data_IF_602453643394
#
_entry.id   IF_602453643394
#
_cell.length_a   1.000
_cell.length_b   1.000
_cell.length_c   1.000
_cell.angle_alpha   90.00
_cell.angle_beta   90.00
_cell.angle_gamma   90.00
#
_symmetry.space_group_name_H-M   'P 1'
#
loop_
_entity.id
_entity.type
_entity.pdbx_description
1 polymer ?
#
# COMPACT_ATOMS: atom_id res chain seq x y z
N UNK A 1 -24.52 -44.17 -14.10
CA UNK A 1 -24.55 -42.88 -14.27
C UNK A 1 -22.96 -42.39 -13.56
N UNK A 2 -22.70 -41.35 -14.35
CA UNK A 2 -21.40 -40.56 -13.81
C UNK A 2 -21.67 -39.33 -13.23
N UNK A 3 -21.42 -39.35 -11.63
CA UNK A 3 -21.63 -38.58 -10.95
C UNK A 3 -20.99 -36.77 -11.71
N UNK A 4 -22.11 -35.85 -11.86
CA UNK A 4 -21.37 -34.44 -12.61
C UNK A 4 -21.66 -33.67 -11.94
N UNK A 5 -21.82 -34.20 -10.52
CA UNK A 5 -22.03 -32.82 -9.38
C UNK A 5 -20.63 -32.31 -8.68
N UNK A 6 -20.55 -30.83 -9.31
CA UNK A 6 -19.86 -29.80 -8.98
C UNK A 6 -20.52 -29.32 -7.24
N UNK A 7 -19.11 -29.23 -6.51
CA UNK A 7 -19.39 -28.40 -4.80
C UNK A 7 -18.33 -26.88 -5.22
N UNK A 8 -18.86 -25.98 -4.66
CA UNK A 8 -18.13 -24.84 -4.72
C UNK A 8 -17.64 -24.99 -2.87
N UNK A 9 -16.73 -24.90 -2.50
CA UNK A 9 -16.44 -24.82 -1.08
C UNK A 9 -15.92 -23.35 -0.93
N UNK A 10 -16.77 -22.71 0.18
CA UNK A 10 -16.26 -21.07 0.74
C UNK A 10 -15.77 -21.26 1.93
N UNK A 11 -14.21 -20.69 2.34
CA UNK A 11 -13.95 -20.67 3.52
C UNK A 11 -14.33 -18.69 3.76
N UNK A 12 -15.34 -18.26 4.74
CA UNK A 12 -15.52 -17.17 4.87
C UNK A 12 -14.90 -16.45 5.48
N UNK A 13 -14.30 -16.29 5.84
CA UNK A 13 -12.98 -15.15 6.25
C UNK A 13 -11.91 -15.72 5.61
N UNK A 14 -11.65 -16.24 4.79
CA UNK A 14 -10.49 -16.52 3.65
C UNK A 14 -9.24 -14.77 3.84
N UNK A 15 -10.77 -13.64 3.04
CA UNK A 15 -9.81 -12.38 2.88
C UNK A 15 -9.01 -11.71 4.11
N UNK A 16 -9.65 -12.09 4.95
CA UNK A 16 -9.22 -11.61 6.62
C UNK A 16 -8.03 -12.44 6.70
N UNK A 17 -8.10 -13.63 6.63
CA UNK A 17 -6.88 -14.61 7.14
C UNK A 17 -6.05 -14.47 6.02
N UNK A 18 -5.82 -14.31 4.77
CA UNK A 18 -5.06 -14.35 4.01
C UNK A 18 -4.23 -12.86 4.73
N UNK A 19 -4.90 -11.42 4.80
CA UNK A 19 -4.42 -10.43 4.99
C UNK A 19 -3.01 -10.43 6.20
N UNK A 20 -4.06 -11.14 7.31
CA UNK A 20 -3.29 -11.23 8.44
C UNK A 20 -2.39 -11.78 8.38
N UNK A 21 -2.11 -13.00 7.69
CA UNK A 21 -1.53 -14.22 7.25
C UNK A 21 -0.05 -13.02 6.69
N UNK A 22 0.14 -12.36 5.85
CA UNK A 22 0.52 -11.48 4.99
C UNK A 22 1.60 -10.54 5.95
N UNK A 23 0.38 -9.64 7.33
CA UNK A 23 0.72 -9.45 8.17
C UNK A 23 1.95 -9.91 8.81
N UNK A 24 1.53 -11.02 9.86
CA UNK A 24 2.49 -11.65 10.34
C UNK A 24 4.00 -12.14 10.06
N UNK A 25 3.85 -12.42 8.72
CA UNK A 25 4.80 -12.89 7.64
C UNK A 25 5.96 -11.33 7.40
N UNK A 26 5.53 -10.47 7.50
CA UNK A 26 6.10 -9.13 7.46
C UNK A 26 7.40 -8.73 8.56
N UNK A 27 5.86 -9.17 9.65
CA UNK A 27 6.33 -8.52 11.25
C UNK A 27 7.63 -9.57 11.75
N UNK A 28 7.41 -10.81 11.23
CA UNK A 28 8.76 -12.22 11.52
C UNK A 28 9.36 -12.16 10.56
N UNK A 29 9.61 -10.86 9.80
CA UNK A 29 10.59 -11.06 8.69
C UNK A 29 10.53 -11.87 7.70
N UNK A 30 9.84 -13.03 7.65
CA UNK A 30 10.01 -13.88 6.98
C UNK A 30 9.94 -13.71 5.49
N UNK A 31 10.13 -14.20 4.40
CA UNK A 31 10.03 -14.17 3.33
C UNK A 31 10.38 -13.13 2.53
N UNK A 32 10.95 -11.93 3.34
CA UNK A 32 10.72 -10.38 2.65
C UNK A 32 12.09 -10.59 1.75
N UNK A 33 11.57 -9.84 0.67
CA UNK A 33 12.29 -10.35 -0.54
C UNK A 33 13.26 -8.97 -1.02
N UNK A 34 12.78 -7.47 -0.61
CA UNK A 34 13.17 -6.43 -0.73
C UNK A 34 13.20 -5.56 0.57
N UNK A 35 14.16 -4.19 0.13
CA UNK A 35 14.30 -3.19 1.63
C UNK A 35 13.67 -2.03 0.92
N UNK A 36 12.53 -1.04 1.60
CA UNK A 36 12.85 0.26 1.07
C UNK A 36 13.80 0.74 2.02
N UNK A 37 14.37 1.98 2.00
CA UNK A 37 14.94 2.75 2.76
C UNK A 37 14.90 4.40 2.40
N UNK A 38 14.55 5.03 3.48
CA UNK A 38 14.66 6.71 3.22
C UNK A 38 14.86 7.24 4.84
N UNK A 39 15.34 8.65 4.64
CA UNK A 39 15.86 9.20 5.82
C UNK A 39 16.96 8.12 6.63
N UNK A 40 17.62 7.56 6.44
CA UNK A 40 18.37 6.49 7.01
C UNK A 40 17.91 5.39 7.59
N UNK A 41 16.69 5.21 7.74
CA UNK A 41 16.01 4.01 7.92
C UNK A 41 15.59 3.37 7.01
N UNK A 42 14.98 1.91 7.39
CA UNK A 42 14.86 0.83 6.20
C UNK A 42 13.58 0.43 6.89
N UNK A 43 13.16 -0.35 5.62
CA UNK A 43 11.70 -1.69 6.29
C UNK A 43 11.94 -2.67 4.97
N UNK A 44 11.95 -3.90 5.55
CA UNK A 44 11.46 -4.93 4.88
C UNK A 44 10.35 -5.22 4.19
N UNK A 45 10.74 -6.04 3.02
CA UNK A 45 8.92 -6.07 2.75
C UNK A 45 9.08 -7.28 1.89
N UNK A 46 7.90 -7.62 1.29
CA UNK A 46 7.49 -8.81 0.06
C UNK A 46 7.43 -7.98 -1.33
N UNK A 47 8.01 -8.38 -2.74
CA UNK A 47 8.06 -7.90 -3.71
C UNK A 47 6.85 -8.04 -4.44
N UNK A 48 5.83 -8.87 -4.23
CA UNK A 48 4.79 -9.58 -4.68
C UNK A 48 3.77 -8.63 -4.30
N UNK A 49 3.95 -8.23 -2.39
CA UNK A 49 2.70 -7.46 -2.30
C UNK A 49 3.12 -6.26 -2.55
N UNK A 50 4.05 -5.66 -2.83
CA UNK A 50 4.35 -4.24 -3.20
C UNK A 50 3.98 -4.39 -4.59
N UNK A 51 4.03 -4.51 -5.15
CA UNK A 51 3.75 -5.29 -7.11
C UNK A 51 2.30 -5.30 -7.39
N UNK A 52 1.41 -5.71 -6.58
CA UNK A 52 0.25 -6.09 -5.91
C UNK A 52 -0.57 -4.82 -5.97
N UNK A 53 -0.17 -3.80 -5.01
CA UNK A 53 -1.06 -2.70 -4.40
C UNK A 53 0.33 -1.37 -5.02
N UNK A 54 0.98 -1.71 -6.35
CA UNK A 54 1.72 -0.49 -6.69
C UNK A 54 2.32 -0.61 -7.92
N UNK A 55 1.80 0.11 -9.43
CA UNK A 55 2.02 -0.46 -10.19
C UNK A 55 3.21 0.01 -10.75
N UNK A 56 4.25 1.06 -9.58
CA UNK A 56 5.27 1.64 -9.99
C UNK A 56 6.43 0.94 -9.31
N UNK A 57 6.52 0.01 -8.10
CA UNK A 57 7.09 -0.88 -7.44
C UNK A 57 7.46 -2.54 -8.81
N UNK A 58 5.65 -2.34 -9.02
CA UNK A 58 5.74 -3.41 -10.24
C UNK A 58 6.81 -3.49 -11.32
N UNK A 59 7.07 -2.36 -11.97
CA UNK A 59 7.29 -1.80 -12.99
C UNK A 59 9.13 -1.90 -12.97
N UNK A 60 9.54 -1.32 -11.24
CA UNK A 60 10.77 -1.23 -10.77
C UNK A 60 11.22 -2.78 -10.49
N UNK A 61 10.57 -3.21 -9.99
CA UNK A 61 11.07 -4.61 -9.58
C UNK A 61 11.53 -5.74 -10.65
N UNK A 62 10.48 -5.87 -11.48
CA UNK A 62 10.52 -6.36 -12.83
C UNK A 62 11.82 -5.94 -13.51
N UNK A 63 12.22 -4.94 -13.70
CA UNK A 63 13.39 -3.92 -14.52
C UNK A 63 14.69 -4.50 -13.47
N UNK A 64 14.72 -4.76 -12.07
CA UNK A 64 16.20 -4.95 -10.87
C UNK A 64 16.16 -6.56 -10.87
N UNK A 65 16.84 -7.31 -11.98
CA UNK A 65 17.17 -8.72 -11.37
C UNK A 65 18.26 -9.08 -10.09
N UNK A 66 17.51 -8.65 -8.80
CA UNK A 66 18.48 -9.62 -7.90
C UNK A 66 17.61 -9.64 -7.17
N UNK A 67 18.35 -10.38 -6.15
CA UNK A 67 18.15 -11.43 -5.19
C UNK A 67 16.91 -10.47 -3.93
N UNK A 68 17.74 -9.15 -3.69
CA UNK A 68 17.20 -8.42 -2.55
C UNK A 68 17.32 -6.78 -2.65
N UNK A 69 16.20 -6.19 -3.52
CA UNK A 69 16.69 -5.25 -3.84
C UNK A 69 16.63 -3.95 -2.72
N UNK A 70 17.32 -2.93 -2.58
CA UNK A 70 17.05 -2.18 -2.22
C UNK A 70 16.39 -0.57 -2.63
N UNK A 71 15.39 -0.33 -2.47
CA UNK A 71 15.12 0.74 -3.02
C UNK A 71 15.13 1.89 -2.51
N UNK A 72 15.75 3.13 -2.43
CA UNK A 72 16.26 4.16 -1.45
C UNK A 72 15.00 5.61 -2.49
N UNK A 73 14.13 5.93 -1.59
CA UNK A 73 13.34 7.06 -1.77
C UNK A 73 13.79 8.47 -1.24
N UNK A 74 14.25 9.05 -2.38
CA UNK A 74 14.57 10.58 -1.82
C UNK A 74 13.39 11.39 -1.80
N UNK A 75 13.37 12.60 -0.62
CA UNK A 75 12.18 13.56 -0.22
C UNK A 75 11.46 12.70 0.11
N UNK A 76 11.16 11.31 0.79
CA UNK A 76 10.25 10.73 1.53
C UNK A 76 10.65 10.86 2.90
N UNK A 77 9.73 11.37 3.70
CA UNK A 77 9.71 11.48 5.11
C UNK A 77 9.02 9.60 5.88
N UNK A 78 10.26 9.06 6.89
CA UNK A 78 10.13 7.84 7.06
C UNK A 78 8.27 7.66 7.49
N UNK A 79 7.52 8.70 8.25
CA UNK A 79 6.43 8.64 8.80
C UNK A 79 5.32 8.09 7.38
N UNK A 80 5.34 8.99 6.33
CA UNK A 80 4.54 8.51 5.71
C UNK A 80 5.33 7.19 4.84
N UNK A 81 6.31 7.02 4.37
CA UNK A 81 6.69 5.59 4.08
C UNK A 81 6.26 4.36 4.94
N UNK A 82 6.70 4.72 6.26
CA UNK A 82 6.04 3.42 7.54
C UNK A 82 4.53 3.37 7.33
N UNK A 83 3.45 4.53 7.57
CA UNK A 83 2.16 4.62 6.74
C UNK A 83 1.88 4.00 5.34
N UNK A 84 2.47 4.04 4.58
CA UNK A 84 2.08 3.51 3.26
C UNK A 84 2.21 1.86 3.47
N UNK A 85 3.41 1.49 3.61
CA UNK A 85 3.48 0.43 3.77
C UNK A 85 2.52 -0.20 5.19
N UNK A 86 2.17 0.46 6.21
CA UNK A 86 1.10 -0.14 7.08
C UNK A 86 -0.43 -0.25 6.15
N UNK A 87 -0.72 0.63 5.29
CA UNK A 87 -2.13 0.96 4.85
C UNK A 87 -1.67 -0.39 3.37
N UNK A 88 -0.42 -0.86 2.79
CA UNK A 88 -0.86 -1.73 1.71
C UNK A 88 -0.77 -3.60 2.25
N UNK A 89 -0.20 -3.65 3.93
CA UNK A 89 -0.36 -4.76 4.56
C UNK A 89 -2.19 -5.19 4.93
N UNK A 90 -2.59 -3.46 5.83
CA UNK A 90 -3.52 -3.94 6.55
C UNK A 90 -4.91 -3.23 5.88
N UNK A 91 -4.74 -2.84 4.26
CA UNK A 91 -5.99 -1.85 3.53
C UNK A 91 -6.37 -0.72 4.60
N UNK A 92 -5.79 -0.19 5.59
CA UNK A 92 -5.94 0.80 6.21
C UNK A 92 -4.94 1.10 6.83
N UNK A 93 -4.90 2.75 7.42
CA UNK A 93 -4.13 3.46 8.38
C UNK A 93 -4.54 4.63 8.78
N UNK A 94 -4.20 4.68 9.52
CA UNK A 94 -4.16 6.23 11.16
C UNK A 94 -3.01 7.00 10.51
N UNK A 95 -3.69 8.33 9.85
CA UNK A 95 -2.50 9.55 9.65
C UNK A 95 -3.23 10.72 10.63
N UNK A 96 -1.96 11.48 11.25
CA UNK A 96 -2.31 12.92 11.47
C UNK A 96 -2.68 13.55 10.51
N UNK A 97 -4.00 14.34 10.51
CA UNK A 97 -4.07 15.53 9.83
C UNK A 97 -2.81 16.40 9.36
N UNK A 98 -2.06 16.52 9.48
CA UNK A 98 -0.92 17.59 9.21
C UNK A 98 -0.10 16.75 8.73
N UNK A 99 -0.09 15.47 8.11
CA UNK A 99 0.85 14.69 7.68
C UNK A 99 -0.31 13.73 6.38
N UNK A 100 -1.32 14.20 6.50
CA UNK A 100 -2.07 13.94 5.59
C UNK A 100 -1.25 14.14 4.25
N UNK A 101 -1.41 15.72 3.65
CA UNK A 101 -1.02 15.85 2.55
C UNK A 101 0.14 15.31 2.11
N UNK A 102 0.96 14.89 2.86
CA UNK A 102 2.52 14.46 2.52
C UNK A 102 2.52 12.94 2.19
N UNK A 103 1.47 11.86 3.40
CA UNK A 103 1.63 10.97 3.21
C UNK A 103 0.78 10.50 1.30
N UNK A 104 -0.18 11.35 1.14
CA UNK A 104 -1.01 11.77 -0.17
C UNK A 104 -0.39 11.91 -1.27
N UNK A 105 0.50 12.58 -1.14
CA UNK A 105 1.53 12.52 -2.23
C UNK A 105 2.32 11.70 -2.93
N UNK A 106 2.94 10.92 -1.09
CA UNK A 106 3.87 9.52 -1.69
C UNK A 106 3.56 8.76 -2.22
N UNK A 107 2.10 8.60 -1.97
CA UNK A 107 1.09 7.60 -2.10
C UNK A 107 1.02 7.90 -3.75
N UNK A 108 0.33 9.24 -4.24
CA UNK A 108 0.84 9.08 -6.05
C UNK A 108 2.33 8.79 -6.35
N UNK A 109 3.18 9.42 -5.86
CA UNK A 109 4.45 9.12 -6.26
C UNK A 109 4.62 7.80 -6.92
N UNK A 110 4.41 7.17 -5.83
CA UNK A 110 4.30 5.55 -5.71
C UNK A 110 3.27 4.94 -6.10
N UNK A 111 2.59 5.43 -7.13
CA UNK A 111 1.24 4.84 -8.07
C UNK A 111 0.56 3.71 -6.74
N UNK A 112 0.04 4.29 -5.14
CA UNK A 112 -0.42 2.79 -4.14
C UNK A 112 -1.81 2.94 -4.67
N UNK A 113 -2.63 2.43 -5.28
CA UNK A 113 -4.04 1.58 -5.42
C UNK A 113 -4.40 1.33 -4.34
N UNK A 114 -5.60 2.27 -4.24
CA UNK A 114 -6.58 2.44 -3.08
C UNK A 114 -6.28 4.30 -2.66
N UNK A 115 -5.21 4.18 -2.92
CA UNK A 115 -5.07 6.05 -2.55
C UNK A 115 -4.62 7.25 -3.68
N UNK A 116 -4.33 6.48 -5.03
CA UNK A 116 -4.32 6.93 -6.16
C UNK A 116 -5.44 6.78 -6.88
N UNK A 117 -5.82 8.17 -8.43
CA UNK A 117 -6.65 7.77 -8.99
C UNK A 117 -6.41 7.06 -10.56
N UNK A 118 -6.45 5.99 -10.38
CA UNK A 118 -6.27 5.14 -11.42
C UNK A 118 -7.48 5.46 -12.48
N UNK A 119 -7.66 5.68 -13.79
CA UNK A 119 -8.28 6.24 -14.55
C UNK A 119 -9.07 4.52 -14.62
N UNK A 120 -9.91 4.32 -13.70
CA UNK A 120 -11.12 2.87 -14.21
C UNK A 120 -11.47 2.70 -12.37
N UNK A 121 -12.88 3.53 -12.57
CA UNK A 121 -13.89 3.21 -11.35
C UNK A 121 -14.00 3.40 -9.73
N UNK A 122 -12.59 3.60 -9.73
CA UNK A 122 -12.86 5.08 -8.70
C UNK A 122 -12.63 6.34 -7.95
N UNK A 123 -13.41 6.96 -8.65
CA UNK A 123 -13.89 8.12 -8.67
C UNK A 123 -14.29 8.81 -7.48
N UNK A 124 -14.88 8.22 -6.58
CA UNK A 124 -15.62 8.48 -5.06
C UNK A 124 -15.07 8.72 -3.98
N UNK A 125 -14.22 8.08 -3.77
CA UNK A 125 -13.02 7.95 -2.45
C UNK A 125 -12.25 9.25 -2.40
N UNK A 126 -11.36 9.14 -3.43
CA UNK A 126 -10.27 9.98 -3.20
C UNK A 126 -10.74 11.33 -3.47
N UNK A 127 -11.82 11.55 -4.00
CA UNK A 127 -12.54 13.27 -3.92
C UNK A 127 -13.35 14.02 -3.11
N UNK A 128 -13.89 12.94 -2.32
CA UNK A 128 -13.95 13.06 -0.55
C UNK A 128 -13.18 13.67 0.16
N UNK A 129 -11.85 12.93 -0.27
CA UNK A 129 -10.66 12.94 1.32
C UNK A 129 -9.82 14.30 0.49
N UNK A 130 -10.18 14.59 -0.68
CA UNK A 130 -9.10 15.89 -1.00
C UNK A 130 -10.42 16.88 -1.34
N UNK A 131 -11.69 16.75 -1.15
CA UNK A 131 -12.44 17.70 -0.87
C UNK A 131 -12.42 17.98 0.76
N UNK A 132 -12.25 17.24 1.69
CA UNK A 132 -12.29 17.85 2.91
C UNK A 132 -10.88 18.03 3.32
N UNK A 133 -10.01 17.90 2.63
CA UNK A 133 -8.73 18.50 2.45
C UNK A 133 -9.14 19.81 2.56
N UNK A 134 -9.54 20.22 1.52
CA UNK A 134 -9.44 21.81 0.51
C UNK A 134 -10.39 22.46 1.84
N UNK A 135 -11.12 22.10 2.12
CA UNK A 135 -12.67 22.17 3.47
C UNK A 135 -11.85 22.78 4.54
N UNK A 136 -11.16 21.94 4.97
CA UNK A 136 -10.27 21.99 6.32
C UNK A 136 -9.39 23.57 6.17
N UNK A 137 -8.30 23.31 5.17
CA UNK A 137 -7.49 24.33 4.45
C UNK A 137 -8.36 26.07 4.40
N UNK A 138 -9.46 26.17 4.16
CA UNK A 138 -10.04 27.11 4.25
C UNK A 138 -10.83 27.40 5.44
N UNK A 139 -11.02 27.19 6.53
CA UNK A 139 -11.10 27.39 8.03
C UNK A 139 -9.82 27.75 8.58
N UNK A 140 -8.85 27.08 8.62
CA UNK A 140 -7.48 27.45 8.80
C UNK A 140 -6.80 29.10 8.60
N UNK A 141 -7.95 29.62 8.01
CA UNK A 141 -7.61 31.02 7.10
C UNK A 141 -8.67 32.65 7.60
N UNK A 142 -9.85 31.39 8.29
CA UNK A 142 -10.27 33.06 8.87
C UNK A 142 -9.87 33.11 10.43
#
# INVERSE_FOLDING_TARGET
MVDTQHFCLRWNNYQSSITSAFENLRDDEDFVDVTLACDGKSLKAHRVVLSACSPYFRELLKSTPCKHPVIVLQDVAWTDLHALVEFIYHGEVNVHQRSLSSFLKTAEVLRVSGLTQQHGDGRDQLAQVQSMVRSQQQQQQQ
#
